data_IF_043707378769
#
_entry.id   IF_043707378769
#
_cell.length_a   1.000
_cell.length_b   1.000
_cell.length_c   1.000
_cell.angle_alpha   90.00
_cell.angle_beta   90.00
_cell.angle_gamma   90.00
#
_symmetry.space_group_name_H-M   'P 1'
#
loop_
_entity.id
_entity.type
_entity.pdbx_description
1 polymer ?
#
# COMPACT_ATOMS: atom_id res chain seq x y z
N UNK A 1 -18.79 -8.81 2.10
CA UNK A 1 -18.40 -8.94 3.42
C UNK A 1 -17.90 -7.68 4.10
N UNK A 2 -18.71 -7.78 5.95
CA UNK A 2 -17.51 -6.43 6.09
C UNK A 2 -16.23 -6.46 6.56
N UNK A 3 -15.41 -5.78 6.30
CA UNK A 3 -13.97 -5.83 6.90
C UNK A 3 -13.87 -5.94 8.31
N UNK A 4 -13.34 -6.87 8.69
CA UNK A 4 -13.06 -7.59 10.27
C UNK A 4 -12.84 -6.02 11.35
N UNK A 5 -12.33 -4.97 10.61
CA UNK A 5 -12.16 -4.10 11.74
C UNK A 5 -12.80 -3.17 12.10
N UNK A 6 -14.54 -3.27 11.66
CA UNK A 6 -15.60 -2.57 11.66
C UNK A 6 -15.85 -3.00 12.79
N UNK A 7 -16.17 -4.36 12.95
CA UNK A 7 -17.18 -4.62 14.68
C UNK A 7 -16.08 -4.41 15.55
N UNK A 8 -14.87 -4.70 15.40
CA UNK A 8 -13.52 -3.86 16.71
C UNK A 8 -14.15 -2.39 16.82
N UNK A 9 -13.99 -1.82 15.96
CA UNK A 9 -13.71 -0.05 16.41
C UNK A 9 -15.45 -0.14 17.25
N UNK A 10 -16.36 -0.69 16.06
CA UNK A 10 -17.61 -0.23 16.74
C UNK A 10 -17.95 -1.14 18.03
N UNK A 11 -17.34 -1.46 18.88
CA UNK A 11 -17.01 -2.07 20.15
C UNK A 11 -16.09 -0.79 21.23
N UNK A 12 -15.68 -0.34 20.57
CA UNK A 12 -14.57 1.04 21.11
C UNK A 12 -15.11 2.35 21.47
N UNK A 13 -15.90 2.31 20.07
CA UNK A 13 -16.33 3.78 20.42
C UNK A 13 -18.01 4.31 20.18
N UNK A 14 -18.65 5.26 20.89
CA UNK A 14 -20.18 5.20 21.17
C UNK A 14 -21.15 5.36 19.96
N UNK A 15 -22.19 3.80 19.56
CA UNK A 15 -23.05 3.66 18.61
C UNK A 15 -23.10 5.30 17.66
N UNK A 16 -23.54 6.42 18.25
CA UNK A 16 -23.99 7.67 17.42
C UNK A 16 -22.45 8.23 17.26
N UNK A 17 -21.37 8.08 17.76
CA UNK A 17 -19.74 8.36 17.11
C UNK A 17 -19.74 7.46 15.62
N UNK A 18 -19.60 6.44 15.92
CA UNK A 18 -19.45 5.28 14.63
C UNK A 18 -20.34 5.70 13.61
N UNK A 19 -21.91 6.09 14.05
CA UNK A 19 -22.50 5.72 12.29
C UNK A 19 -22.24 7.48 12.25
N UNK A 20 -22.11 8.59 12.55
CA UNK A 20 -21.76 9.94 11.52
C UNK A 20 -20.08 9.62 11.73
N UNK A 21 -19.46 9.87 12.39
CA UNK A 21 -18.04 10.10 12.05
C UNK A 21 -17.44 8.82 11.18
N UNK A 22 -17.43 7.42 11.59
CA UNK A 22 -16.89 6.78 10.82
C UNK A 22 -18.07 6.44 9.09
N UNK A 23 -18.85 6.19 9.53
CA UNK A 23 -19.86 6.18 8.15
C UNK A 23 -19.99 7.25 7.27
N UNK A 24 -20.77 8.08 8.23
CA UNK A 24 -21.42 9.19 7.25
C UNK A 24 -19.83 10.34 6.84
N UNK A 25 -19.26 10.89 7.69
CA UNK A 25 -18.23 11.21 7.34
C UNK A 25 -17.05 10.80 6.97
N UNK A 26 -17.04 9.77 7.29
CA UNK A 26 -15.14 8.94 6.59
C UNK A 26 -15.66 7.89 5.29
N UNK A 27 -17.35 7.11 4.96
CA UNK A 27 -16.92 6.04 4.12
C UNK A 27 -18.21 7.15 3.50
N UNK A 28 -19.25 7.65 3.50
CA UNK A 28 -20.12 8.25 2.25
C UNK A 28 -19.89 9.17 1.84
N UNK A 29 -18.77 10.29 2.64
CA UNK A 29 -18.45 11.75 2.14
C UNK A 29 -17.03 11.57 1.81
N UNK A 30 -16.14 11.55 2.81
CA UNK A 30 -14.22 11.37 2.79
C UNK A 30 -13.77 10.32 1.09
N UNK A 31 -14.32 9.03 1.49
CA UNK A 31 -13.94 8.09 0.44
C UNK A 31 -14.15 8.74 -1.10
N UNK A 32 -15.82 8.95 -1.14
CA UNK A 32 -15.92 9.14 -2.79
C UNK A 32 -15.42 10.40 -3.41
N UNK A 33 -15.44 11.96 -2.00
CA UNK A 33 -14.45 12.55 -2.39
C UNK A 33 -13.16 12.56 -2.84
N UNK A 34 -12.43 11.88 -2.05
CA UNK A 34 -10.86 11.59 -2.29
C UNK A 34 -11.01 10.44 -3.36
N UNK A 35 -11.72 9.56 -3.83
CA UNK A 35 -11.93 8.99 -5.14
C UNK A 35 -11.98 9.65 -6.27
N UNK A 36 -13.02 10.62 -6.24
CA UNK A 36 -13.12 11.96 -7.16
C UNK A 36 -11.87 12.73 -7.45
N UNK A 37 -11.27 12.72 -6.42
CA UNK A 37 -10.27 14.22 -6.45
C UNK A 37 -8.66 13.29 -6.94
N UNK A 38 -8.39 11.69 -6.62
CA UNK A 38 -7.96 10.90 -7.50
C UNK A 38 -7.97 10.89 -9.05
N UNK A 39 -8.85 11.11 -9.48
CA UNK A 39 -9.15 11.25 -10.76
C UNK A 39 -8.97 12.67 -11.38
N UNK A 40 -8.64 13.81 -10.62
CA UNK A 40 -8.39 15.05 -11.03
C UNK A 40 -6.57 15.19 -11.73
N UNK A 41 -5.46 14.61 -11.57
CA UNK A 41 -4.99 14.71 -12.60
C UNK A 41 -4.63 14.28 -14.14
N UNK A 42 -5.85 12.97 -14.12
CA UNK A 42 -6.33 12.41 -15.48
C UNK A 42 -6.90 13.02 -16.28
N UNK A 43 -8.09 14.09 -15.59
CA UNK A 43 -9.19 14.54 -16.05
C UNK A 43 -8.16 16.20 -16.82
N UNK A 44 -7.04 16.37 -15.84
CA UNK A 44 -6.17 17.64 -16.75
C UNK A 44 -5.44 17.21 -18.29
N UNK A 45 -5.19 16.48 -18.11
CA UNK A 45 -4.50 15.29 -19.39
C UNK A 45 -5.27 15.48 -20.88
N UNK A 46 -6.97 15.38 -20.26
CA UNK A 46 -7.39 15.31 -21.38
C UNK A 46 -8.09 17.03 -21.61
N UNK A 47 -7.82 17.28 -21.13
CA UNK A 47 -8.23 18.98 -22.18
C UNK A 47 -7.24 19.51 -22.81
N UNK A 48 -7.65 20.28 -24.05
CA UNK A 48 -7.40 20.72 -25.11
C UNK A 48 -6.84 22.30 -24.50
N UNK A 49 -5.49 22.93 -24.96
CA UNK A 49 -4.52 22.50 -25.78
C UNK A 49 -3.99 21.06 -25.11
N UNK A 50 -3.64 19.69 -25.35
CA UNK A 50 -3.07 18.52 -24.45
C UNK A 50 -1.66 18.81 -25.31
N UNK A 51 -0.66 20.29 -25.14
CA UNK A 51 0.72 20.34 -24.94
C UNK A 51 0.62 19.44 -23.97
N UNK A 52 1.66 18.40 -25.12
CA UNK A 52 2.32 18.05 -24.23
C UNK A 52 3.60 18.49 -23.56
N UNK A 53 3.42 18.76 -22.22
CA UNK A 53 4.57 19.60 -21.12
C UNK A 53 5.51 19.00 -21.34
N UNK A 54 6.29 20.19 -21.27
CA UNK A 54 8.25 20.13 -21.39
C UNK A 54 8.43 19.15 -20.55
N UNK A 55 7.35 19.01 -19.17
CA UNK A 55 7.67 17.92 -18.16
C UNK A 55 9.33 18.19 -17.72
N UNK A 56 9.94 17.84 -16.21
CA UNK A 56 11.12 18.37 -15.54
C UNK A 56 12.44 18.36 -16.50
N UNK A 57 11.49 17.61 -17.99
CA UNK A 57 13.29 17.56 -18.84
C UNK A 57 12.63 17.44 -20.01
N UNK A 58 12.31 19.26 -20.51
CA UNK A 58 12.26 19.31 -21.84
C UNK A 58 12.80 18.65 -23.01
N UNK A 59 14.03 18.72 -22.95
CA UNK A 59 15.16 18.14 -24.02
C UNK A 59 15.08 16.62 -24.22
N UNK A 60 14.33 15.77 -22.95
CA UNK A 60 13.92 13.81 -22.98
C UNK A 60 12.89 13.88 -23.21
N UNK A 61 12.89 13.47 -24.46
CA UNK A 61 11.35 12.62 -25.61
C UNK A 61 11.29 11.55 -26.29
N UNK A 62 10.93 10.94 -26.68
CA UNK A 62 9.89 10.04 -27.26
C UNK A 62 9.34 10.48 -28.07
N UNK A 63 9.73 10.48 -29.81
CA UNK A 63 9.21 11.24 -31.15
C UNK A 63 8.57 10.37 -31.35
N UNK A 64 7.27 10.69 -32.18
CA UNK A 64 5.99 9.73 -32.95
C UNK A 64 6.77 8.60 -33.93
N UNK A 65 7.97 9.22 -33.60
CA UNK A 65 9.14 8.23 -35.02
C UNK A 65 8.85 6.79 -34.49
N UNK A 66 9.41 6.75 -32.94
CA UNK A 66 9.08 5.21 -32.03
C UNK A 66 7.91 4.97 -31.98
N UNK A 67 7.21 5.45 -31.98
CA UNK A 67 5.39 4.52 -32.13
C UNK A 67 4.57 4.39 -33.50
N UNK A 68 5.81 4.81 -34.86
CA UNK A 68 5.38 4.84 -35.84
C UNK A 68 4.25 3.59 -36.68
N UNK A 69 4.97 2.05 -35.97
CA UNK A 69 4.52 1.10 -36.51
C UNK A 69 2.79 0.69 -35.89
N UNK A 70 2.69 1.86 -34.82
CA UNK A 70 1.54 1.64 -33.71
C UNK A 70 0.18 2.35 -33.85
N UNK A 71 0.77 3.82 -34.30
CA UNK A 71 0.09 5.08 -34.94
C UNK A 71 -0.08 5.35 -36.14
N UNK A 72 -0.28 4.43 -36.87
CA UNK A 72 -0.51 4.13 -38.36
C UNK A 72 -1.71 5.38 -38.85
N UNK A 73 -2.48 6.19 -38.06
CA UNK A 73 -3.38 7.07 -38.02
C UNK A 73 -2.40 8.57 -37.81
N UNK A 74 -1.77 8.75 -37.49
CA UNK A 74 -0.84 10.19 -37.13
C UNK A 74 0.02 10.25 -38.52
N UNK A 75 0.22 8.59 -38.83
CA UNK A 75 1.03 8.89 -40.40
C UNK A 75 0.03 9.31 -41.89
N UNK A 76 -1.68 9.03 -41.71
CA UNK A 76 -2.17 9.05 -42.19
C UNK A 76 -2.81 10.68 -42.62
N UNK A 77 -2.54 11.52 -41.44
CA UNK A 77 -2.84 12.72 -41.18
C UNK A 77 -1.24 13.57 -41.44
N UNK A 78 -0.69 12.88 -42.31
CA UNK A 78 0.65 13.94 -42.11
C UNK A 78 1.50 14.78 -40.65
N UNK A 79 1.43 13.99 -39.65
CA UNK A 79 1.98 14.52 -38.31
C UNK A 79 3.02 14.38 -38.69
N UNK A 80 4.16 15.27 -38.01
CA UNK A 80 5.92 15.26 -38.41
C UNK A 80 6.03 14.70 -37.52
N UNK A 81 7.35 13.53 -37.91
CA UNK A 81 7.56 12.32 -37.26
C UNK A 81 8.24 13.03 -35.60
N UNK A 82 8.85 14.01 -35.51
CA UNK A 82 9.73 14.76 -34.75
C UNK A 82 8.63 15.33 -33.69
N UNK A 83 7.31 15.20 -33.93
CA UNK A 83 6.75 15.45 -32.50
C UNK A 83 6.90 14.65 -31.45
N UNK A 84 6.85 15.16 -30.40
CA UNK A 84 7.13 15.00 -28.93
C UNK A 84 5.42 14.20 -28.65
N UNK A 85 6.01 12.55 -28.25
CA UNK A 85 4.66 11.95 -28.07
C UNK A 85 4.93 11.22 -26.36
N UNK A 86 6.01 11.04 -26.19
CA UNK A 86 6.13 10.60 -24.75
C UNK A 86 7.45 11.66 -23.97
N UNK A 87 7.10 12.36 -22.84
CA UNK A 87 8.22 12.50 -22.14
C UNK A 87 9.08 11.73 -21.18
N UNK A 88 10.28 12.07 -20.87
CA UNK A 88 10.91 11.20 -19.97
C UNK A 88 10.52 10.59 -18.44
N UNK A 89 9.71 12.11 -18.18
CA UNK A 89 8.88 12.30 -16.98
C UNK A 89 7.71 11.03 -16.68
N UNK A 90 6.83 11.20 -18.16
CA UNK A 90 5.90 10.01 -18.25
C UNK A 90 6.37 9.08 -18.16
N UNK A 91 6.98 8.19 -18.79
CA UNK A 91 7.95 7.15 -18.55
C UNK A 91 7.80 6.77 -17.23
N UNK A 92 9.08 7.74 -16.50
CA UNK A 92 9.34 7.16 -15.32
C UNK A 92 8.08 7.03 -14.42
N UNK A 93 7.46 8.05 -14.59
CA UNK A 93 5.71 7.99 -13.63
C UNK A 93 5.30 6.58 -13.94
N UNK A 94 5.10 6.28 -15.20
CA UNK A 94 4.14 5.04 -15.41
C UNK A 94 4.82 3.59 -15.07
N UNK A 95 6.38 3.88 -15.27
CA UNK A 95 7.27 2.79 -14.58
C UNK A 95 6.96 2.27 -13.35
N UNK A 96 6.78 3.51 -12.47
CA UNK A 96 6.72 3.74 -10.95
C UNK A 96 5.25 3.21 -10.90
N UNK A 97 4.44 3.50 -11.63
CA UNK A 97 2.44 3.03 -11.31
C UNK A 97 2.89 1.05 -11.89
N UNK A 98 3.77 0.81 -13.10
CA UNK A 98 3.23 -0.53 -13.47
C UNK A 98 4.33 -1.67 -11.92
N UNK A 99 4.87 -0.60 -11.94
CA UNK A 99 6.06 -1.52 -10.73
C UNK A 99 5.41 -1.29 -9.30
N UNK A 100 4.67 -0.12 -8.69
CA UNK A 100 3.86 -0.46 -7.68
C UNK A 100 2.73 -1.71 -8.13
N UNK A 101 1.90 -1.55 -8.79
CA UNK A 101 1.00 -2.87 -9.02
C UNK A 101 1.62 -4.03 -9.17
N UNK A 102 2.65 -4.45 -9.65
CA UNK A 102 3.29 -5.28 -9.57
C UNK A 102 3.87 -6.04 -7.96
N UNK A 103 4.19 -5.10 -7.10
CA UNK A 103 4.99 -5.46 -6.13
C UNK A 103 3.35 -5.54 -5.10
N UNK A 104 2.20 -4.73 -5.60
CA UNK A 104 1.58 -5.21 -4.53
C UNK A 104 0.76 -6.38 -4.95
N UNK A 105 0.64 -6.88 -6.45
CA UNK A 105 0.13 -8.19 -6.89
C UNK A 105 0.87 -9.24 -5.85
N UNK A 106 2.22 -9.16 -5.65
CA UNK A 106 2.97 -9.85 -5.15
C UNK A 106 2.96 -9.74 -3.74
N UNK A 107 2.86 -8.95 -2.73
CA UNK A 107 2.41 -8.98 -1.42
C UNK A 107 1.08 -9.50 -1.50
N UNK A 108 0.05 -9.33 -2.02
CA UNK A 108 -1.63 -9.16 -1.83
C UNK A 108 -1.83 -11.40 -1.81
N UNK A 109 -0.85 -11.48 -3.39
CA UNK A 109 -1.02 -12.87 -3.78
C UNK A 109 -0.17 -14.10 -2.28
N UNK A 110 1.02 -13.32 -1.80
CA UNK A 110 2.02 -14.17 -0.47
C UNK A 110 0.68 -13.85 0.86
N UNK A 111 0.58 -13.10 0.99
CA UNK A 111 -0.12 -12.74 2.07
C UNK A 111 -1.75 -13.41 1.86
N UNK A 112 -2.45 -13.70 0.82
CA UNK A 112 -3.47 -14.84 0.60
C UNK A 112 -3.05 -16.62 0.69
N UNK A 113 -2.25 -16.74 -0.34
CA UNK A 113 -1.37 -17.69 0.10
C UNK A 113 -1.19 -18.11 1.80
N UNK A 114 -0.39 -17.45 2.63
CA UNK A 114 -0.63 -17.84 3.67
C UNK A 114 -1.93 -18.00 4.65
N UNK A 115 -2.80 -16.86 4.52
CA UNK A 115 -4.19 -16.95 5.00
C UNK A 115 -4.63 -18.04 4.88
N UNK A 116 -5.11 -18.49 3.83
CA UNK A 116 -5.64 -19.32 2.55
C UNK A 116 -5.20 -20.66 4.09
N UNK A 117 -3.94 -20.90 3.99
CA UNK A 117 -3.45 -22.06 4.37
C UNK A 117 -3.32 -22.60 5.77
N UNK A 118 -2.98 -21.25 5.92
CA UNK A 118 -3.80 -21.07 7.85
C UNK A 118 -4.99 -21.35 8.48
N UNK A 119 -5.82 -20.73 7.37
CA UNK A 119 -7.47 -21.14 7.76
C UNK A 119 -7.68 -22.34 7.41
N UNK A 120 -6.90 -23.41 6.25
CA UNK A 120 -7.26 -24.68 6.10
C UNK A 120 -6.69 -25.16 6.97
N UNK A 121 -5.89 -25.04 7.69
CA UNK A 121 -5.45 -26.04 8.87
C UNK A 121 -5.84 -26.01 10.36
N UNK A 122 -6.67 -24.43 10.29
CA UNK A 122 -7.85 -24.13 11.51
C UNK A 122 -8.53 -24.83 11.69
N UNK A 123 -9.70 -24.77 9.98
CA UNK A 123 -10.73 -26.04 9.87
C UNK A 123 -10.27 -27.41 9.95
N UNK A 124 -9.34 -27.85 9.94
CA UNK A 124 -8.39 -29.24 10.05
C UNK A 124 -8.71 -29.67 10.82
N UNK A 125 -7.86 -28.91 11.93
CA UNK A 125 -7.75 -29.28 12.96
C UNK A 125 -8.44 -28.13 14.46
N UNK A 126 -9.68 -28.02 14.76
CA UNK A 126 -10.10 -26.86 15.40
C UNK A 126 -9.83 -26.70 16.88
N UNK A 127 -9.62 -25.53 17.01
CA UNK A 127 -8.71 -25.62 18.79
C UNK A 127 -10.05 -24.42 19.10
N UNK A 128 -10.28 -24.96 20.52
CA UNK A 128 -11.38 -23.78 21.16
C UNK A 128 -10.55 -23.01 21.71
N UNK A 129 -11.65 -21.89 21.92
CA UNK A 129 -10.85 -20.60 21.96
C UNK A 129 -11.18 -20.54 23.75
N UNK A 130 -10.09 -20.28 24.06
CA UNK A 130 -9.98 -20.58 25.39
C UNK A 130 -9.95 -18.72 25.60
N UNK A 131 -10.37 -19.10 27.18
CA UNK A 131 -11.22 -17.57 28.01
C UNK A 131 -10.43 -17.60 29.08
N UNK A 132 -9.59 -16.46 29.61
CA UNK A 132 -8.76 -16.54 30.96
C UNK A 132 -8.95 -15.02 31.44
N UNK A 133 -9.60 -15.03 32.75
CA UNK A 133 -9.88 -13.95 33.43
C UNK A 133 -10.74 -13.17 32.94
N UNK A 134 -11.77 -13.43 32.11
CA UNK A 134 -12.85 -13.53 31.05
C UNK A 134 -12.16 -12.14 29.48
N UNK A 135 -11.26 -12.53 29.44
CA UNK A 135 -10.59 -11.97 28.20
C UNK A 135 -10.27 -13.25 27.40
N UNK A 136 -10.29 -13.13 26.01
CA UNK A 136 -10.41 -14.22 25.17
C UNK A 136 -8.72 -14.45 25.09
N UNK A 137 -7.61 -15.25 25.29
CA UNK A 137 -6.69 -15.82 24.92
C UNK A 137 -5.97 -15.01 24.05
N UNK A 138 -4.31 -14.84 23.05
CA UNK A 138 -4.23 -15.16 21.82
C UNK A 138 -4.62 -15.75 21.26
N UNK A 139 -4.58 -16.37 19.91
CA UNK A 139 -4.74 -16.78 19.02
C UNK A 139 -4.37 -18.00 19.36
N UNK A 140 -5.11 -19.04 19.28
CA UNK A 140 -4.06 -20.27 19.40
C UNK A 140 -3.30 -20.49 17.59
N UNK A 141 -2.36 -20.65 17.11
CA UNK A 141 -1.82 -21.00 15.64
C UNK A 141 -1.29 -22.18 15.58
N UNK A 142 -1.50 -23.19 14.91
CA UNK A 142 -1.01 -23.84 14.04
C UNK A 142 0.60 -23.79 14.44
N UNK A 143 1.84 -24.59 14.96
CA UNK A 143 3.07 -24.45 15.19
C UNK A 143 3.42 -24.36 13.96
N UNK A 144 3.48 -24.89 12.33
CA UNK A 144 3.83 -24.76 10.86
C UNK A 144 3.39 -23.18 10.76
N UNK A 145 2.40 -22.77 11.38
CA UNK A 145 2.07 -20.82 10.58
C UNK A 145 2.01 -20.30 11.84
N UNK A 146 3.20 -20.49 13.13
CA UNK A 146 3.70 -19.58 14.00
C UNK A 146 4.87 -18.74 13.67
N UNK A 147 4.63 -17.20 14.03
CA UNK A 147 4.01 -17.01 14.71
C UNK A 147 2.17 -16.27 14.35
N UNK A 148 2.22 -16.52 12.91
CA UNK A 148 0.21 -16.10 13.37
C UNK A 148 0.38 -15.18 12.01
N UNK A 149 1.34 -14.82 11.72
CA UNK A 149 1.08 -13.59 10.43
C UNK A 149 2.47 -13.89 9.78
N UNK A 150 2.78 -13.43 8.12
CA UNK A 150 3.55 -13.69 7.53
C UNK A 150 5.11 -13.03 7.51
N UNK A 151 6.42 -13.96 8.04
CA UNK A 151 7.26 -13.62 8.45
C UNK A 151 8.35 -13.40 7.28
N UNK A 152 8.10 -14.07 6.42
CA UNK A 152 8.79 -14.85 5.05
C UNK A 152 8.28 -13.92 3.73
N UNK A 153 9.64 -14.00 2.97
CA UNK A 153 9.65 -13.43 1.50
C UNK A 153 9.27 -11.61 1.49
N UNK A 154 8.28 -11.37 0.59
CA UNK A 154 8.76 -9.97 1.22
C UNK A 154 8.38 -9.12 2.40
N UNK A 155 7.30 -10.06 3.17
CA UNK A 155 7.01 -9.54 4.74
C UNK A 155 8.40 -9.74 5.50
N UNK A 156 9.66 -10.14 4.85
CA UNK A 156 10.61 -10.17 5.75
C UNK A 156 11.44 -8.99 5.67
N UNK A 157 10.90 -8.06 4.81
CA UNK A 157 11.97 -7.05 4.41
C UNK A 157 10.83 -5.63 4.37
N UNK A 158 9.12 -5.71 3.98
CA UNK A 158 8.14 -4.59 4.29
C UNK A 158 6.87 -5.49 4.94
N UNK A 159 6.78 -4.86 5.99
CA UNK A 159 5.59 -5.16 6.67
C UNK A 159 4.27 -4.89 5.57
N UNK A 160 3.75 -3.67 5.12
CA UNK A 160 2.88 -3.49 4.52
C UNK A 160 3.16 -3.03 2.93
N UNK A 161 3.78 -3.95 1.80
CA UNK A 161 4.58 -3.80 0.71
C UNK A 161 3.04 -3.43 -0.13
N UNK A 162 2.10 -3.79 -0.11
CA UNK A 162 0.78 -4.09 -0.46
C UNK A 162 0.00 -2.43 -0.41
N UNK A 163 0.67 -1.62 1.08
CA UNK A 163 0.30 -0.33 0.80
C UNK A 163 0.90 0.70 0.62
N UNK A 164 2.25 0.60 0.47
CA UNK A 164 3.23 1.46 0.05
C UNK A 164 3.08 1.42 -1.24
N UNK A 165 2.62 0.38 -2.31
CA UNK A 165 2.77 0.29 -3.70
C UNK A 165 1.51 1.17 -3.66
N UNK A 166 -0.16 1.07 -3.24
CA UNK A 166 -1.13 1.64 -3.47
C UNK A 166 -0.65 3.29 -3.28
N UNK A 167 0.08 3.44 -2.49
CA UNK A 167 0.61 5.21 -2.05
C UNK A 167 1.33 5.66 -3.07
N UNK A 168 2.23 4.55 -3.61
CA UNK A 168 2.91 4.84 -4.69
C UNK A 168 2.67 5.47 -6.34
N UNK A 169 1.38 4.41 -6.41
CA UNK A 169 0.67 3.85 -7.62
C UNK A 169 -0.28 5.36 -7.93
N UNK A 170 -0.55 6.12 -6.90
CA UNK A 170 -1.31 7.30 -6.74
C UNK A 170 -0.56 8.54 -6.82
N UNK A 171 0.40 8.36 -6.11
CA UNK A 171 1.57 9.66 -6.21
C UNK A 171 2.48 9.65 -7.59
N UNK A 172 2.16 8.14 -8.52
CA UNK A 172 2.52 8.03 -9.71
C UNK A 172 1.47 8.88 -10.90
N UNK A 173 0.47 8.50 -10.14
CA UNK A 173 -1.02 9.39 -11.08
C UNK A 173 -0.74 10.86 -11.00
N UNK A 174 -0.61 11.50 -9.55
CA UNK A 174 -0.85 13.16 -9.43
C UNK A 174 0.96 13.15 -10.11
N UNK A 175 2.22 12.93 -10.21
CA UNK A 175 3.27 13.10 -10.95
C UNK A 175 3.18 13.54 -12.49
N UNK A 176 2.45 11.93 -12.68
CA UNK A 176 1.96 12.73 -13.96
C UNK A 176 0.88 13.74 -14.68
N UNK A 177 -0.18 14.02 -13.51
CA UNK A 177 -0.62 15.34 -13.64
C UNK A 177 -0.26 16.54 -13.85
N UNK A 178 0.87 16.49 -12.63
CA UNK A 178 1.81 17.31 -12.90
C UNK A 178 2.31 17.42 -14.15
N UNK A 179 2.78 16.61 -14.99
CA UNK A 179 3.11 16.68 -16.03
C UNK A 179 2.83 17.03 -17.17
N UNK A 180 1.36 17.59 -16.67
CA UNK A 180 0.79 17.84 -18.22
C UNK A 180 0.84 19.49 -17.98
N UNK A 181 1.71 20.18 -17.51
CA UNK A 181 2.20 21.57 -18.54
C UNK A 181 1.28 22.42 -18.13
N UNK A 182 0.88 23.40 -18.46
CA UNK A 182 0.41 24.69 -18.33
C UNK A 182 -1.11 24.62 -17.94
N UNK A 183 -1.32 23.11 -18.85
CA UNK A 183 -3.13 22.67 -18.77
C UNK A 183 -2.96 21.95 -16.88
N UNK A 184 -1.76 21.61 -16.13
CA UNK A 184 -1.69 20.91 -15.17
C UNK A 184 -2.60 21.59 -14.26
N UNK A 185 -3.32 21.09 -13.75
CA UNK A 185 -4.07 21.63 -12.33
C UNK A 185 -3.39 22.58 -11.35
N UNK A 186 -3.67 22.60 -10.67
CA UNK A 186 -2.35 23.52 -9.12
C UNK A 186 -1.61 22.33 -8.77
N UNK A 187 -0.85 22.60 -8.23
CA UNK A 187 0.25 21.59 -7.50
C UNK A 187 -0.62 20.90 -6.72
N UNK A 188 -1.44 21.40 -5.57
CA UNK A 188 -2.36 20.83 -5.06
C UNK A 188 -3.13 20.02 -5.17
N UNK A 189 -4.13 20.28 -6.49
CA UNK A 189 -5.09 19.29 -7.09
C UNK A 189 -4.36 17.81 -7.46
N UNK A 190 -3.11 18.13 -7.90
CA UNK A 190 -2.06 16.73 -8.16
C UNK A 190 -1.50 16.30 -6.82
N UNK A 191 -1.17 16.65 -6.23
CA UNK A 191 -0.42 16.10 -5.03
C UNK A 191 -1.59 15.71 -3.58
N UNK A 192 -2.51 16.84 -3.47
CA UNK A 192 -3.17 16.86 -2.33
C UNK A 192 -3.80 15.55 -2.38
N UNK A 193 -4.23 14.76 -3.28
CA UNK A 193 -5.11 13.60 -3.08
C UNK A 193 -4.30 12.39 -3.23
N UNK A 194 -3.54 11.93 -3.49
CA UNK A 194 -2.44 11.19 -2.90
C UNK A 194 -2.21 11.51 -1.41
N UNK A 195 -1.62 12.34 -1.14
CA UNK A 195 -0.87 12.89 0.22
C UNK A 195 -2.10 12.19 1.34
N UNK A 196 -3.46 13.03 0.94
CA UNK A 196 -4.60 12.53 2.13
C UNK A 196 -4.98 10.98 1.91
N UNK A 197 -4.46 10.66 1.02
CA UNK A 197 -4.88 8.88 0.77
C UNK A 197 -3.56 7.85 1.49
N UNK A 198 -2.24 9.17 1.50
CA UNK A 198 -1.38 8.46 2.66
C UNK A 198 -1.56 8.61 4.16
N UNK A 199 -2.30 9.63 4.34
CA UNK A 199 -2.45 9.95 5.62
C UNK A 199 -3.90 8.67 5.97
N UNK A 200 -4.73 8.68 5.36
CA UNK A 200 -5.87 7.62 5.50
C UNK A 200 -5.25 6.20 5.37
N UNK A 201 -3.51 5.47 5.08
CA UNK A 201 -3.72 4.58 4.82
C UNK A 201 -2.17 4.94 6.27
N UNK A 202 -2.22 5.92 6.83
CA UNK A 202 -0.97 5.63 7.95
C UNK A 202 -2.27 5.20 9.62
N UNK A 203 -3.35 5.63 9.19
CA UNK A 203 -4.53 5.35 10.23
C UNK A 203 -5.09 4.22 10.38
N UNK A 204 -5.28 3.69 8.59
CA UNK A 204 -5.89 2.37 8.35
C UNK A 204 -4.46 1.13 9.11
N UNK A 205 -3.31 1.40 8.87
CA UNK A 205 -2.20 0.73 9.18
C UNK A 205 -2.07 0.24 10.48
N UNK A 206 -2.22 1.85 11.66
CA UNK A 206 -1.62 1.59 12.90
C UNK A 206 -2.83 0.97 13.65
N UNK A 207 -4.44 1.35 12.65
CA UNK A 207 -5.61 0.44 13.51
C UNK A 207 -5.41 -1.39 13.41
N UNK A 208 -4.42 -1.75 11.64
CA UNK A 208 -4.38 -3.24 11.59
C UNK A 208 -3.28 -3.73 12.33
N UNK A 209 -2.29 -2.79 12.48
CA UNK A 209 -1.24 -3.55 13.57
C UNK A 209 -1.51 -3.17 15.06
N UNK A 210 -2.50 -2.79 15.67
CA UNK A 210 -3.32 -2.64 16.70
C UNK A 210 -3.86 -3.67 17.10
N UNK A 211 -4.71 -4.55 16.65
CA UNK A 211 -5.65 -5.37 16.28
C UNK A 211 -4.46 -6.58 16.13
N UNK A 212 -3.37 -6.55 15.26
CA UNK A 212 -2.83 -7.91 15.24
C UNK A 212 -1.69 -8.53 15.92
N UNK A 213 -1.35 -7.47 16.89
CA UNK A 213 -0.76 -7.21 18.24
C UNK A 213 -1.38 -7.68 19.56
N UNK A 214 -2.73 -7.36 19.24
CA UNK A 214 -3.64 -7.86 20.29
C UNK A 214 -3.89 -9.34 20.07
N UNK A 215 -3.92 -9.48 18.73
CA UNK A 215 -4.54 -11.60 18.38
C UNK A 215 -2.99 -11.73 18.63
N UNK A 216 -1.57 -11.25 18.33
CA UNK A 216 -0.48 -12.46 18.11
C UNK A 216 0.47 -11.76 18.75
N UNK A 217 1.18 -11.89 20.20
CA UNK A 217 1.75 -10.94 20.46
C UNK A 217 3.28 -11.08 20.42
N UNK A 218 3.74 -11.69 19.34
CA UNK A 218 5.01 -12.18 18.96
C UNK A 218 5.21 -10.92 17.60
N UNK A 219 3.99 -10.17 17.19
CA UNK A 219 3.86 -9.14 16.26
C UNK A 219 5.03 -7.76 17.21
N UNK A 220 5.29 -7.54 18.38
CA UNK A 220 5.73 -6.64 18.92
C UNK A 220 7.10 -6.52 18.26
N UNK A 221 7.74 -7.96 18.24
CA UNK A 221 9.22 -8.24 17.82
C UNK A 221 9.67 -8.21 16.52
N UNK A 222 7.85 -8.61 15.64
CA UNK A 222 8.33 -8.23 14.20
C UNK A 222 8.28 -6.94 13.86
N UNK A 223 7.37 -6.09 14.65
CA UNK A 223 7.35 -4.76 14.28
C UNK A 223 8.94 -3.81 15.14
N UNK A 224 9.63 -4.75 15.50
CA UNK A 224 11.04 -3.65 16.24
C UNK A 224 12.02 -4.20 14.91
N UNK A 225 11.73 -5.73 14.07
CA UNK A 225 13.28 -6.01 13.44
C UNK A 225 12.51 -5.78 12.02
N UNK A 226 11.60 -5.58 11.46
CA UNK A 226 10.80 -5.21 9.96
C UNK A 226 10.25 -3.84 10.19
N UNK A 227 10.74 -3.02 8.55
CA UNK A 227 10.35 -1.93 8.60
C UNK A 227 8.55 -1.92 7.90
N UNK A 228 7.75 -0.48 8.14
CA UNK A 228 6.57 -0.44 8.21
C UNK A 228 6.46 -0.55 6.40
N UNK A 229 7.05 0.67 6.41
CA UNK A 229 6.79 0.79 4.40
C UNK A 229 7.62 1.10 3.65
N UNK A 230 8.80 0.60 3.84
CA UNK A 230 9.84 1.10 2.92
C UNK A 230 11.34 0.15 3.70
N UNK A 231 12.09 -0.65 2.70
CA UNK A 231 13.10 -1.50 3.15
C UNK A 231 14.42 -0.59 3.76
N UNK A 232 14.11 0.58 3.72
CA UNK A 232 15.24 1.25 4.39
C UNK A 232 15.37 1.16 5.80
N UNK A 233 13.41 1.25 6.47
CA UNK A 233 13.54 1.30 7.78
C UNK A 233 13.81 -0.33 8.34
N UNK A 234 13.54 -1.27 7.36
CA UNK A 234 14.32 -2.34 7.78
C UNK A 234 15.63 -2.29 7.80
N UNK A 235 16.28 -1.64 6.78
CA UNK A 235 18.02 -1.59 7.29
C UNK A 235 18.34 -0.80 8.69
N UNK A 236 17.24 0.10 8.84
CA UNK A 236 18.09 1.08 10.22
C UNK A 236 17.52 0.63 11.35
N UNK A 237 16.70 -0.09 11.16
CA UNK A 237 16.10 -0.91 12.63
C UNK A 237 17.16 -1.99 12.95
N UNK A 238 18.03 -3.13 11.17
CA UNK A 238 18.55 -3.67 11.94
C UNK A 238 20.09 -3.25 12.57
N UNK A 239 20.61 -1.90 11.88
CA UNK A 239 21.82 -1.88 12.62
C UNK A 239 20.78 -1.32 13.85
N UNK A 240 20.06 -1.03 14.15
CA UNK A 240 19.78 -0.23 15.44
C UNK A 240 19.26 -1.52 16.44
N UNK A 241 18.60 -2.51 15.99
CA UNK A 241 18.55 -3.77 16.83
C UNK A 241 19.95 -4.65 17.07
N UNK A 242 20.53 -4.26 16.06
CA UNK A 242 21.98 -5.32 16.51
C UNK A 242 22.74 -4.35 17.37
N UNK A 243 22.92 -2.82 17.24
CA UNK A 243 24.04 -2.47 17.84
C UNK A 243 23.28 -2.54 19.60
N UNK A 244 22.32 -2.33 19.80
CA UNK A 244 21.68 -2.67 21.00
C UNK A 244 21.76 -4.30 21.66
N UNK A 245 21.82 -5.64 21.00
CA UNK A 245 22.57 -6.76 21.28
C UNK A 245 21.22 -7.14 21.12
N UNK A 246 19.37 -6.56 21.18
CA UNK A 246 18.24 -6.98 21.35
C UNK A 246 17.94 -8.00 20.31
N UNK A 247 18.60 -7.76 18.97
CA UNK A 247 18.20 -8.71 17.76
C UNK A 247 17.80 -9.77 18.31
N UNK A 248 18.85 -10.61 18.63
CA UNK A 248 18.43 -12.31 18.90
C UNK A 248 17.47 -12.88 19.69
N UNK A 249 17.26 -11.80 20.23
CA UNK A 249 15.49 -12.04 21.71
C UNK A 249 14.86 -11.91 20.73
N UNK A 250 14.50 -10.78 20.24
CA UNK A 250 13.32 -10.15 18.58
C UNK A 250 13.54 -11.65 17.62
N UNK A 251 14.25 -11.99 17.25
CA UNK A 251 14.39 -12.98 16.33
C UNK A 251 13.63 -14.43 17.14
N UNK A 252 14.06 -14.55 18.00
CA UNK A 252 13.47 -15.95 19.04
C UNK A 252 12.29 -15.92 19.25
N UNK A 253 11.59 -14.47 19.31
CA UNK A 253 10.15 -14.97 19.84
C UNK A 253 9.59 -15.15 18.66
N UNK A 254 9.94 -14.43 17.38
CA UNK A 254 9.54 -15.04 15.69
C UNK A 254 9.49 -16.47 15.73
N UNK A 255 10.19 -17.86 16.82
CA UNK A 255 10.64 -18.46 16.10
C UNK A 255 9.87 -19.77 17.17
N UNK A 256 8.81 -20.36 16.75
CA UNK A 256 7.94 -21.36 17.07
C UNK A 256 8.91 -22.73 18.37
N UNK A 257 9.99 -22.73 18.29
CA UNK A 257 10.83 -24.07 18.56
C UNK A 257 11.33 -23.48 20.37
N UNK A 258 11.68 -22.13 20.39
CA UNK A 258 12.04 -21.05 21.54
C UNK A 258 11.09 -21.03 22.63
N UNK A 259 9.13 -21.34 22.80
CA UNK A 259 8.74 -21.52 23.06
C UNK A 259 8.02 -22.62 23.69
N UNK A 260 8.77 -23.52 23.40
CA UNK A 260 8.39 -24.91 23.89
C UNK A 260 9.10 -25.35 25.60
N UNK A 261 9.99 -24.21 25.82
CA UNK A 261 10.69 -24.87 27.20
C UNK A 261 9.97 -23.99 28.34
#
# INVERSE_FOLDING_TARGET
MEDYRYPIVRRLVPKWFFEIVVHICAVVVAQPLLLLTLCFPIRAMLLPPSELSYGPFPSAYISLAAFSPLLSTARKLGIPLDTPVLHVGDALAALLALTAVYIQKKTDDAMYAYQEAKHGAMRANPSPRVIEDGEPLPAQVPPEFYPGFPTKGIHAVVRHANFTSEQTFWLAQGLLGLGAGPAAPRVGSCLLPPFLLSLLFLGSTTLTEWITSHRYPAYGAYKQLVGQFTPMETGIKWIWTTMRGTRAELQAELDPLVRQD
#
